data_IF_687614219805
#
_entry.id   IF_687614219805
#
_cell.length_a   1.000
_cell.length_b   1.000
_cell.length_c   1.000
_cell.angle_alpha   90.00
_cell.angle_beta   90.00
_cell.angle_gamma   90.00
#
_symmetry.space_group_name_H-M   'P 1'
#
loop_
_entity.id
_entity.type
_entity.pdbx_description
1 polymer ?
#
# COMPACT_ATOMS: atom_id res chain seq x y z
N UNK A 1 21.32 -8.07 24.15
CA UNK A 1 20.34 -8.84 22.83
C UNK A 1 21.53 -9.62 22.60
N UNK A 2 20.71 -11.36 22.78
CA UNK A 2 21.86 -12.40 22.44
C UNK A 2 21.53 -12.92 20.80
N UNK A 3 21.13 -12.13 20.16
CA UNK A 3 20.95 -12.41 18.88
C UNK A 3 19.83 -11.59 18.14
N UNK A 4 20.18 -11.62 16.85
CA UNK A 4 18.67 -10.90 15.53
C UNK A 4 18.48 -11.88 14.88
N UNK A 5 17.12 -12.21 14.42
CA UNK A 5 16.72 -12.83 13.39
C UNK A 5 15.52 -12.24 12.75
N UNK A 6 15.60 -12.48 11.21
CA UNK A 6 14.25 -12.67 10.29
C UNK A 6 12.74 -13.37 11.16
N UNK A 7 11.79 -12.26 11.21
CA UNK A 7 10.53 -13.39 11.43
C UNK A 7 10.06 -13.47 10.42
N UNK A 8 9.32 -14.89 10.55
CA UNK A 8 8.67 -15.69 9.37
C UNK A 8 7.28 -15.88 9.22
N UNK A 9 7.17 -14.96 8.02
CA UNK A 9 5.72 -14.85 7.58
C UNK A 9 4.60 -15.92 7.12
N UNK A 10 4.62 -16.82 7.74
CA UNK A 10 3.66 -18.13 6.64
C UNK A 10 2.28 -17.94 6.86
N UNK A 11 1.33 -19.07 6.12
CA UNK A 11 0.04 -18.76 5.62
C UNK A 11 -0.61 -18.37 7.02
N UNK A 12 -0.53 -19.73 7.78
CA UNK A 12 -1.52 -18.86 9.27
C UNK A 12 -1.31 -17.87 9.90
N UNK A 13 -0.09 -16.87 9.60
CA UNK A 13 -0.32 -15.48 10.09
C UNK A 13 -1.61 -14.93 9.23
N UNK A 14 -1.45 -15.36 7.52
CA UNK A 14 -1.78 -14.12 6.79
C UNK A 14 -3.68 -14.65 6.90
N UNK A 15 -3.82 -16.36 6.92
CA UNK A 15 -5.35 -16.61 7.18
C UNK A 15 -5.99 -15.56 8.31
N UNK A 16 -5.05 -15.67 9.38
CA UNK A 16 -5.82 -14.67 10.83
C UNK A 16 -5.60 -13.34 10.31
N UNK A 17 -4.88 -12.86 9.66
CA UNK A 17 -4.68 -11.50 9.40
C UNK A 17 -6.00 -11.03 8.05
N UNK A 18 -6.24 -11.92 7.49
CA UNK A 18 -7.46 -11.74 6.30
C UNK A 18 -8.64 -12.09 6.95
N UNK A 19 -8.71 -12.90 7.67
CA UNK A 19 -9.93 -12.68 8.74
C UNK A 19 -10.30 -11.59 9.47
N UNK A 20 -9.19 -10.72 10.54
CA UNK A 20 -9.14 -10.06 11.02
C UNK A 20 -9.88 -8.41 10.39
N UNK A 21 -9.14 -8.39 8.72
CA UNK A 21 -9.57 -7.57 7.77
C UNK A 21 -10.66 -7.44 6.99
N UNK A 22 -11.74 -8.91 7.27
CA UNK A 22 -12.93 -8.77 6.99
C UNK A 22 -13.97 -8.73 7.73
N UNK A 23 -13.31 -8.62 9.30
CA UNK A 23 -13.86 -8.27 10.43
C UNK A 23 -14.38 -6.79 10.82
N UNK A 24 -13.10 -6.37 10.32
CA UNK A 24 -12.96 -4.75 10.69
C UNK A 24 -13.91 -3.91 9.56
N UNK A 25 -13.44 -4.97 7.99
CA UNK A 25 -14.62 -4.02 6.92
C UNK A 25 -15.93 -4.20 7.45
N UNK A 26 -16.35 -5.27 8.27
CA UNK A 26 -18.02 -5.11 8.63
C UNK A 26 -18.85 -4.56 9.76
N UNK A 27 -17.27 -4.32 10.57
CA UNK A 27 -17.49 -3.71 11.45
C UNK A 27 -17.83 -2.08 11.15
N UNK A 28 -16.71 -1.90 9.94
CA UNK A 28 -16.80 -0.45 9.74
C UNK A 28 -18.32 0.15 8.40
N UNK A 29 -18.58 -0.82 7.99
CA UNK A 29 -20.01 -0.82 7.12
C UNK A 29 -21.27 -0.87 8.21
N UNK A 30 -21.14 -1.50 9.18
CA UNK A 30 -22.33 -1.35 10.28
C UNK A 30 -22.47 -0.20 10.45
N UNK A 31 -21.41 0.57 11.65
CA UNK A 31 -21.08 2.03 11.71
C UNK A 31 -21.68 2.99 10.96
N UNK A 32 -20.75 2.48 9.54
CA UNK A 32 -21.73 3.51 8.40
C UNK A 32 -23.00 3.94 7.91
N UNK A 33 -23.34 2.32 7.99
CA UNK A 33 -24.29 2.27 7.74
C UNK A 33 -25.69 2.57 8.55
N UNK A 34 -25.17 2.92 9.82
CA UNK A 34 -26.29 3.10 11.25
C UNK A 34 -26.39 4.68 11.10
N UNK A 35 -24.67 5.38 10.05
CA UNK A 35 -24.52 6.30 10.33
C UNK A 35 -24.03 7.08 12.03
N UNK A 36 -23.53 6.00 12.72
CA UNK A 36 -22.94 6.36 14.11
C UNK A 36 -21.44 6.58 13.94
N UNK A 37 -21.82 7.82 14.72
CA UNK A 37 -20.21 8.53 14.63
C UNK A 37 -18.90 6.85 15.93
N UNK A 38 -18.11 7.35 14.95
CA UNK A 38 -17.08 6.11 15.09
C UNK A 38 -15.93 6.39 14.39
N UNK A 39 -14.74 6.20 15.18
CA UNK A 39 -13.05 5.70 14.73
C UNK A 39 -13.59 5.17 13.27
N UNK A 40 -12.89 5.48 12.18
CA UNK A 40 -12.77 4.38 11.15
C UNK A 40 -11.05 5.00 10.99
N UNK A 41 -10.35 3.28 10.40
CA UNK A 41 -8.96 3.36 10.37
C UNK A 41 -8.56 4.28 8.76
N UNK A 42 -8.50 5.09 8.42
CA UNK A 42 -8.70 5.84 7.24
C UNK A 42 -6.56 5.80 6.49
N UNK A 43 -6.77 5.21 5.29
CA UNK A 43 -5.50 5.59 4.83
C UNK A 43 -5.50 6.57 3.30
N UNK A 44 -4.93 7.73 3.48
CA UNK A 44 -5.65 9.04 2.81
C UNK A 44 -4.17 8.42 1.51
N UNK A 45 -4.60 9.01 0.20
CA UNK A 45 -4.36 9.14 -1.11
C UNK A 45 -2.88 10.01 -0.93
N UNK A 46 -1.74 9.23 -1.66
CA UNK A 46 -0.42 10.42 -1.84
C UNK A 46 -0.41 11.05 -2.42
N UNK A 47 0.23 12.62 -2.20
CA UNK A 47 0.36 13.54 -1.86
C UNK A 47 0.50 13.67 -3.90
N UNK A 48 0.40 15.22 -4.14
CA UNK A 48 0.36 15.59 -5.89
C UNK A 48 2.01 15.36 -5.77
N UNK A 49 2.40 15.77 -5.23
CA UNK A 49 4.31 16.14 -5.27
C UNK A 49 5.20 15.06 -4.80
N UNK A 50 4.22 13.78 -3.87
CA UNK A 50 4.76 12.30 -3.43
C UNK A 50 4.63 11.77 -4.87
N UNK A 51 3.83 11.63 -5.69
CA UNK A 51 3.31 11.19 -7.38
C UNK A 51 4.05 11.21 -8.10
N UNK A 52 4.32 12.95 -7.77
CA UNK A 52 5.45 13.44 -9.29
C UNK A 52 6.31 13.41 -8.77
N UNK A 53 6.96 13.04 -8.26
CA UNK A 53 8.21 12.93 -7.70
C UNK A 53 8.78 11.39 -7.77
N UNK A 54 7.70 10.70 -7.53
CA UNK A 54 8.03 8.60 -7.55
C UNK A 54 7.94 8.63 -9.26
N UNK A 55 7.13 9.42 -10.05
CA UNK A 55 7.01 9.38 -11.94
C UNK A 55 8.62 10.26 -12.22
N UNK A 56 9.11 10.89 -11.38
CA UNK A 56 10.35 11.60 -12.12
C UNK A 56 11.36 10.24 -12.02
N UNK A 57 11.35 9.55 -11.31
CA UNK A 57 12.38 8.47 -10.89
C UNK A 57 11.75 7.19 -12.14
N UNK A 58 11.00 6.77 -12.13
CA UNK A 58 9.98 5.91 -13.12
C UNK A 58 10.42 6.50 -14.31
N UNK A 59 10.47 7.42 -14.56
CA UNK A 59 10.57 8.56 -15.97
C UNK A 59 12.38 7.97 -16.49
N UNK A 60 12.95 8.01 -15.43
CA UNK A 60 14.29 8.13 -16.14
C UNK A 60 14.99 6.71 -15.48
N UNK A 61 14.18 5.67 -15.40
CA UNK A 61 14.15 4.10 -15.77
C UNK A 61 13.58 3.63 -16.80
N UNK A 62 12.74 4.58 -17.66
CA UNK A 62 11.96 4.25 -18.55
C UNK A 62 9.93 3.39 -18.32
N UNK A 63 10.12 3.37 -17.12
CA UNK A 63 8.53 2.92 -16.53
C UNK A 63 7.65 4.04 -16.43
N UNK A 64 6.88 3.67 -16.26
CA UNK A 64 5.21 4.61 -15.96
C UNK A 64 4.13 4.06 -14.84
N UNK A 65 3.89 5.16 -14.27
CA UNK A 65 2.78 4.95 -13.22
C UNK A 65 1.43 5.26 -13.83
N UNK A 66 0.60 4.26 -14.11
CA UNK A 66 -0.55 4.27 -14.59
C UNK A 66 -1.66 4.94 -13.59
N UNK A 67 -3.38 5.25 -14.70
CA UNK A 67 -3.78 6.00 -13.57
C UNK A 67 -4.24 7.59 -13.36
N UNK A 68 -3.53 8.31 -14.42
CA UNK A 68 -3.43 9.94 -14.84
C UNK A 68 -3.15 10.28 -13.63
N UNK A 69 -3.58 11.75 -13.27
CA UNK A 69 -3.17 12.20 -12.68
C UNK A 69 -3.55 12.02 -10.98
N UNK A 70 -4.63 10.70 -10.60
CA UNK A 70 -5.09 10.50 -9.65
C UNK A 70 -4.93 9.00 -9.48
N UNK A 71 -3.91 8.38 -9.65
CA UNK A 71 -3.55 7.08 -9.61
C UNK A 71 -4.31 6.47 -8.21
N UNK A 72 -4.91 5.03 -8.74
CA UNK A 72 -5.75 4.04 -7.77
C UNK A 72 -4.90 3.11 -7.28
N UNK A 73 -4.89 2.69 -6.14
CA UNK A 73 -4.45 1.53 -5.86
C UNK A 73 -3.95 0.24 -6.62
N UNK A 74 -5.18 -0.08 -7.15
CA UNK A 74 -4.81 -0.95 -8.77
C UNK A 74 -3.26 -0.37 -9.38
N UNK A 75 -3.40 0.45 -10.02
CA UNK A 75 -2.31 0.92 -10.71
C UNK A 75 -1.02 1.00 -9.95
N UNK A 76 -0.86 1.28 -9.01
CA UNK A 76 0.60 0.52 -8.26
C UNK A 76 0.40 -0.92 -7.98
N UNK A 77 -0.43 -1.52 -7.86
CA UNK A 77 -0.22 -2.76 -7.91
C UNK A 77 0.10 -3.40 -9.41
N UNK A 78 -0.53 -2.57 -10.04
CA UNK A 78 0.02 -3.34 -11.57
C UNK A 78 1.34 -3.09 -11.91
N UNK A 79 1.78 -1.52 -11.61
CA UNK A 79 3.69 -1.18 -11.53
C UNK A 79 4.49 -1.99 -10.81
N UNK A 80 4.31 -2.35 -9.59
CA UNK A 80 4.92 -3.40 -8.53
C UNK A 80 4.55 -4.63 -9.39
N UNK A 81 3.82 -5.28 -9.95
CA UNK A 81 3.52 -6.59 -10.61
C UNK A 81 4.93 -6.86 -11.54
N UNK A 82 4.80 -5.32 -12.60
CA UNK A 82 5.56 -5.25 -13.83
C UNK A 82 7.22 -5.38 -13.80
N UNK A 83 7.39 -4.51 -12.29
CA UNK A 83 8.70 -4.25 -11.50
C UNK A 83 9.23 -5.33 -11.36
N UNK A 84 8.71 -6.78 -10.96
CA UNK A 84 8.94 -7.82 -9.84
C UNK A 84 10.71 -8.54 -10.45
N UNK A 85 10.88 -8.43 -11.07
CA UNK A 85 11.84 -9.14 -11.68
C UNK A 85 12.93 -8.60 -12.15
N UNK A 86 12.99 -6.94 -11.74
CA UNK A 86 14.20 -6.33 -12.04
C UNK A 86 15.09 -6.52 -10.82
N UNK A 87 16.82 -5.79 -11.19
CA UNK A 87 17.06 -5.66 -10.15
C UNK A 87 16.52 -4.62 -9.37
N UNK A 88 16.41 -3.57 -9.74
CA UNK A 88 16.01 -2.12 -8.93
C UNK A 88 14.78 -2.63 -8.18
N UNK A 89 14.32 -3.69 -8.14
CA UNK A 89 12.43 -3.80 -7.66
C UNK A 89 12.60 -3.63 -6.10
N UNK A 90 13.37 -3.47 -5.13
CA UNK A 90 13.11 -3.85 -3.77
C UNK A 90 13.63 -1.64 -3.93
N UNK A 91 14.22 -1.04 -4.18
CA UNK A 91 14.60 0.04 -4.76
C UNK A 91 13.22 0.95 -4.82
N UNK A 92 12.48 0.83 -6.06
CA UNK A 92 11.48 1.29 -6.31
C UNK A 92 10.13 0.95 -5.09
N UNK A 93 10.42 -0.24 -4.97
CA UNK A 93 9.10 -0.61 -3.34
C UNK A 93 9.49 0.03 -2.85
N UNK A 94 10.53 0.50 -1.64
CA UNK A 94 10.60 1.02 -0.62
C UNK A 94 10.04 3.01 -1.35
N UNK A 95 10.39 3.41 -2.25
CA UNK A 95 10.36 4.68 -2.72
C UNK A 95 8.47 4.85 -2.83
N UNK A 96 8.17 3.81 -3.54
CA UNK A 96 6.65 3.89 -3.71
C UNK A 96 5.58 3.63 -2.10
N UNK A 97 6.29 2.99 -1.06
CA UNK A 97 5.66 2.77 0.26
C UNK A 97 6.14 4.47 0.92
N UNK A 98 7.59 5.07 0.52
CA UNK A 98 7.31 6.37 1.49
C UNK A 98 6.69 7.48 0.70
N UNK A 99 5.83 6.91 -0.85
CA UNK A 99 4.94 8.04 -0.96
C UNK A 99 3.78 7.82 -0.10
N UNK A 100 3.66 6.50 0.57
CA UNK A 100 1.99 6.74 0.88
C UNK A 100 1.88 7.29 2.24
N UNK A 101 0.57 7.69 2.25
CA UNK A 101 0.40 8.37 3.75
C UNK A 101 0.16 7.74 4.67
N UNK A 102 0.27 8.21 6.00
CA UNK A 102 0.06 7.17 7.55
C UNK A 102 -1.42 7.00 7.37
N UNK A 103 -1.59 5.85 7.80
CA UNK A 103 -3.07 5.77 7.92
C UNK A 103 -3.60 6.25 9.42
N UNK A 104 -4.56 7.10 9.81
CA UNK A 104 -4.56 7.57 11.00
C UNK A 104 -6.26 6.57 11.42
#
# INVERSE_FOLDING_TARGET
>A
IERIEQTQRNDAHKLIEECMILANISAARFVEKAQEPALFRIHDKPTTEAITSFRTVLAELGLELPGGNKPEPRDYAELLTSIADRPDAEMLQTMLLRSMKQAV
#
